data_IF_664343083273
#
_entry.id   IF_664343083273
#
_cell.length_a   1.000
_cell.length_b   1.000
_cell.length_c   1.000
_cell.angle_alpha   90.00
_cell.angle_beta   90.00
_cell.angle_gamma   90.00
#
_symmetry.space_group_name_H-M   'P 1'
#
loop_
_entity.id
_entity.type
_entity.pdbx_description
1 polymer ?
#
# COMPACT_ATOMS: atom_id res chain seq x y z
N UNK A 1 -48.50 14.87 39.79
CA UNK A 1 -47.95 13.93 38.76
C UNK A 1 -46.54 13.98 38.95
N UNK A 2 -46.00 13.12 39.50
CA UNK A 2 -44.01 12.72 39.21
C UNK A 2 -43.00 12.07 38.54
N UNK A 3 -42.72 13.18 37.67
CA UNK A 3 -41.68 12.85 36.82
C UNK A 3 -40.04 13.17 37.27
N UNK A 4 -39.61 12.01 37.72
CA UNK A 4 -38.52 11.86 38.54
C UNK A 4 -37.45 11.28 37.12
N UNK A 5 -36.96 11.73 36.53
CA UNK A 5 -36.25 11.87 35.19
C UNK A 5 -35.24 10.63 34.70
N UNK A 6 -35.69 9.85 33.81
CA UNK A 6 -34.49 8.88 33.26
C UNK A 6 -32.93 9.25 33.70
N UNK A 7 -32.49 8.92 34.59
CA UNK A 7 -31.25 9.00 34.60
C UNK A 7 -30.75 7.58 33.60
N UNK A 8 -29.91 8.18 32.70
CA UNK A 8 -29.55 6.98 31.49
C UNK A 8 -28.26 7.10 32.50
N UNK A 9 -27.98 5.37 32.78
CA UNK A 9 -26.87 4.92 33.55
C UNK A 9 -26.32 4.18 32.33
N UNK A 10 -24.66 4.57 31.69
CA UNK A 10 -24.72 3.70 30.80
C UNK A 10 -24.18 2.06 31.32
N UNK A 11 -25.06 1.01 30.98
CA UNK A 11 -24.70 -0.19 31.49
C UNK A 11 -23.30 -0.66 30.99
N UNK A 12 -23.02 -0.54 29.77
CA UNK A 12 -21.99 -1.12 28.98
C UNK A 12 -21.56 -0.01 28.28
N UNK A 13 -20.01 -0.25 28.34
CA UNK A 13 -19.22 0.82 27.22
C UNK A 13 -18.97 -0.53 26.10
N UNK A 14 -20.17 -0.51 25.32
CA UNK A 14 -19.49 -1.37 23.89
C UNK A 14 -18.30 -0.55 22.99
N UNK A 15 -17.57 -0.81 24.03
CA UNK A 15 -16.25 -0.73 22.75
C UNK A 15 -16.66 -0.92 21.59
N UNK A 16 -16.67 -0.52 20.25
CA UNK A 16 -16.60 -1.03 18.93
C UNK A 16 -15.04 -1.32 18.79
N UNK A 17 -14.99 -2.64 19.35
CA UNK A 17 -14.04 -3.40 18.51
C UNK A 17 -13.99 -3.23 16.76
N UNK A 18 -13.96 -1.94 16.01
CA UNK A 18 -13.50 -1.92 14.68
C UNK A 18 -12.25 -2.55 14.64
N UNK A 19 -11.45 -3.84 14.29
CA UNK A 19 -10.86 -4.56 14.03
C UNK A 19 -9.67 -3.27 13.18
N UNK A 20 -8.46 -2.39 13.77
CA UNK A 20 -8.33 -1.53 14.12
C UNK A 20 -8.16 -0.50 13.01
N UNK A 21 -8.37 0.30 12.95
CA UNK A 21 -8.19 1.09 12.10
C UNK A 21 -6.60 1.35 11.63
N UNK A 22 -6.41 0.54 10.35
CA UNK A 22 -5.28 0.57 9.47
C UNK A 22 -4.76 2.06 9.62
N UNK A 23 -3.47 2.46 9.98
CA UNK A 23 -3.09 4.03 10.28
C UNK A 23 -2.76 3.87 8.45
N UNK A 24 -3.41 5.07 7.55
CA UNK A 24 -3.10 5.04 5.84
C UNK A 24 -1.57 5.42 6.39
N UNK A 25 -0.99 4.77 5.37
CA UNK A 25 0.52 5.58 5.22
C UNK A 25 1.45 4.42 5.95
N UNK A 26 0.75 2.51 5.69
CA UNK A 26 1.20 2.08 6.49
C UNK A 26 2.56 1.35 5.19
N UNK A 27 2.17 1.80 4.39
CA UNK A 27 3.01 0.93 3.00
C UNK A 27 3.24 2.30 2.58
N UNK A 28 4.71 2.34 2.31
CA UNK A 28 5.12 4.01 1.40
C UNK A 28 6.45 2.95 0.93
N UNK A 29 6.76 4.05 -0.20
CA UNK A 29 8.22 4.13 -0.78
C UNK A 29 8.71 5.62 -0.99
N UNK A 30 9.98 5.44 -0.95
CA UNK A 30 10.62 6.46 -1.09
C UNK A 30 10.41 7.80 -1.58
N UNK A 31 10.61 8.92 -1.57
CA UNK A 31 10.18 10.06 -2.01
C UNK A 31 10.49 10.67 -3.41
N UNK A 32 11.77 9.49 -4.01
CA UNK A 32 12.12 9.88 -5.47
C UNK A 32 12.38 8.41 -5.79
N UNK A 33 11.33 7.60 -5.83
CA UNK A 33 11.13 6.47 -6.12
C UNK A 33 9.98 6.85 -7.59
N UNK A 34 10.80 6.60 -8.52
CA UNK A 34 9.88 6.39 -9.85
C UNK A 34 8.51 5.90 -9.62
N UNK A 35 7.39 6.34 -10.89
CA UNK A 35 6.24 6.05 -10.51
C UNK A 35 5.85 6.24 -12.21
N UNK A 36 5.47 4.96 -13.17
CA UNK A 36 4.63 5.40 -13.93
C UNK A 36 3.68 6.10 -14.47
N UNK A 37 3.05 7.16 -15.02
CA UNK A 37 1.81 7.44 -15.08
C UNK A 37 1.44 7.18 -16.50
N UNK A 38 0.45 7.42 -16.70
CA UNK A 38 -1.26 6.59 -17.57
C UNK A 38 0.01 6.98 -18.80
N UNK A 39 0.23 8.06 -19.37
CA UNK A 39 1.18 8.83 -20.66
C UNK A 39 1.68 8.05 -20.82
N UNK A 40 2.58 7.34 -20.10
CA UNK A 40 3.86 6.42 -20.15
C UNK A 40 4.85 7.14 -18.86
N UNK A 41 4.78 8.66 -18.88
CA UNK A 41 6.27 9.32 -18.37
C UNK A 41 6.21 9.02 -16.49
N UNK A 42 7.93 8.83 -16.26
CA UNK A 42 8.10 8.24 -15.16
C UNK A 42 8.43 9.76 -14.73
N UNK A 43 7.80 9.66 -13.26
CA UNK A 43 7.87 11.01 -12.84
C UNK A 43 7.78 10.25 -10.88
N UNK A 44 8.81 11.05 -9.73
CA UNK A 44 8.91 10.85 -8.74
C UNK A 44 7.86 10.65 -7.67
N UNK A 45 7.21 10.11 -7.20
CA UNK A 45 6.52 10.14 -6.21
C UNK A 45 6.00 11.10 -5.38
N UNK A 46 6.75 11.83 -5.12
CA UNK A 46 7.03 13.28 -4.27
C UNK A 46 5.77 13.86 -4.68
N UNK A 47 6.06 14.08 -6.56
CA UNK A 47 5.77 14.78 -7.23
C UNK A 47 4.02 14.82 -7.80
N UNK A 48 3.61 13.53 -7.19
CA UNK A 48 2.68 12.80 -7.76
C UNK A 48 1.52 13.74 -6.68
N UNK A 49 0.33 13.97 -7.54
CA UNK A 49 -0.94 14.37 -6.45
C UNK A 49 -2.30 13.87 -7.67
N UNK A 50 -3.46 14.01 -6.66
CA UNK A 50 -4.82 13.56 -6.85
C UNK A 50 -4.69 15.18 -7.97
N UNK A 51 -5.32 14.95 -9.24
CA UNK A 51 -5.97 13.99 -9.63
C UNK A 51 -5.23 12.89 -10.95
N UNK A 52 -3.56 12.31 -10.94
CA UNK A 52 -3.39 12.02 -11.22
C UNK A 52 -3.28 10.62 -11.76
N UNK A 53 -3.27 10.10 -12.82
CA UNK A 53 -3.35 8.81 -12.86
C UNK A 53 -1.96 8.01 -13.74
N UNK A 54 -2.58 6.87 -12.55
CA UNK A 54 -0.94 6.17 -12.74
C UNK A 54 -1.08 4.90 -13.64
N UNK A 55 -0.14 4.35 -13.89
CA UNK A 55 -0.02 2.79 -14.39
C UNK A 55 -0.26 1.62 -13.34
N UNK A 56 -1.59 0.94 -13.53
CA UNK A 56 -1.80 -0.51 -12.09
C UNK A 56 -2.20 -1.55 -12.81
N UNK A 57 -2.26 -2.92 -12.08
CA UNK A 57 -2.39 -4.05 -12.24
C UNK A 57 -3.34 -4.55 -11.79
N UNK A 58 -4.26 -5.07 -13.09
CA UNK A 58 -5.93 -5.88 -12.75
C UNK A 58 -5.12 -6.86 -12.39
N UNK A 59 -5.36 -7.23 -11.17
CA UNK A 59 -4.64 -8.92 -10.33
C UNK A 59 -5.86 -10.36 -10.95
N UNK A 60 -7.23 -9.83 -11.72
CA UNK A 60 -8.55 -10.72 -12.27
C UNK A 60 -7.68 -10.71 -13.43
N UNK A 61 -7.46 -9.89 -14.58
CA UNK A 61 -6.86 -9.78 -15.77
C UNK A 61 -5.40 -10.00 -16.02
N UNK A 62 -4.85 -9.94 -15.20
CA UNK A 62 -3.35 -9.57 -15.52
C UNK A 62 -2.74 -8.73 -16.07
N UNK A 63 -3.81 -7.86 -16.83
CA UNK A 63 -3.53 -6.42 -17.20
C UNK A 63 -3.23 -5.18 -16.78
N UNK A 64 -2.24 -4.01 -17.96
CA UNK A 64 -2.28 -3.08 -17.40
C UNK A 64 -3.30 -2.11 -17.29
N UNK A 65 -3.83 -1.10 -16.44
CA UNK A 65 -5.03 -0.53 -15.91
C UNK A 65 -4.39 0.27 -15.80
N UNK A 66 -5.18 1.86 -15.90
CA UNK A 66 -5.34 3.31 -15.32
C UNK A 66 -5.72 3.23 -14.11
N UNK A 67 -4.99 3.79 -13.07
CA UNK A 67 -5.17 3.96 -11.41
C UNK A 67 -5.74 4.88 -10.94
N UNK A 68 -6.57 6.21 -10.68
CA UNK A 68 -6.83 7.28 -10.33
C UNK A 68 -5.90 7.33 -9.15
N UNK A 69 -5.23 8.68 -8.29
CA UNK A 69 -4.60 8.72 -7.34
C UNK A 69 -5.79 9.43 -6.36
N UNK A 70 -6.28 8.90 -5.55
CA UNK A 70 -6.87 9.47 -4.86
C UNK A 70 -6.58 10.35 -3.23
N UNK A 71 -5.17 9.90 -3.00
CA UNK A 71 -4.65 10.42 -1.82
C UNK A 71 -3.28 10.00 -1.89
N UNK A 72 -2.55 10.79 -1.19
CA UNK A 72 -1.20 10.75 -0.73
C UNK A 72 -0.82 10.78 0.49
N UNK A 73 0.55 9.90 1.20
CA UNK A 73 0.50 9.73 2.35
C UNK A 73 1.98 10.14 2.68
N UNK A 74 2.57 10.97 3.81
CA UNK A 74 3.66 10.97 3.44
C UNK A 74 3.90 10.40 5.33
N UNK A 75 5.01 9.58 5.48
CA UNK A 75 5.21 9.24 6.51
C UNK A 75 6.91 8.98 6.87
N UNK A 76 7.40 9.10 8.15
CA UNK A 76 8.85 8.92 8.58
C UNK A 76 9.31 7.46 8.97
N UNK A 77 9.73 6.03 8.30
CA UNK A 77 10.00 4.83 8.59
C UNK A 77 11.11 4.43 9.00
N UNK A 78 11.86 3.32 9.71
CA UNK A 78 12.39 2.60 8.81
C UNK A 78 12.30 1.89 7.33
N UNK A 79 13.13 1.87 6.71
CA UNK A 79 12.92 1.50 5.24
C UNK A 79 14.44 0.44 4.90
N UNK A 80 13.53 -0.53 3.98
CA UNK A 80 14.56 -1.85 3.32
C UNK A 80 14.48 -1.24 1.60
N UNK A 81 16.08 -1.19 1.22
CA UNK A 81 16.52 -1.69 0.25
C UNK A 81 16.36 -2.84 -0.71
N UNK A 82 15.74 -3.13 -1.26
CA UNK A 82 15.18 -3.90 -2.18
C UNK A 82 15.94 -4.12 -3.87
N UNK A 83 16.52 -4.66 -4.30
CA UNK A 83 17.46 -4.81 -5.43
C UNK A 83 17.28 -5.78 -6.39
N UNK A 84 16.55 -6.08 -7.47
CA UNK A 84 16.46 -6.80 -8.35
C UNK A 84 17.07 -7.34 -8.92
N UNK A 85 17.66 -8.60 -9.37
CA UNK A 85 18.61 -8.86 -10.42
C UNK A 85 18.12 -8.62 -12.24
N UNK A 86 16.92 -9.19 -12.02
CA UNK A 86 16.70 -9.60 -13.80
C UNK A 86 14.69 -8.94 -13.55
N UNK A 87 14.45 -8.24 -14.19
CA UNK A 87 14.84 -6.94 -14.71
C UNK A 87 15.84 -6.14 -13.03
N UNK A 88 16.59 -5.11 -13.87
CA UNK A 88 17.79 -4.24 -12.59
C UNK A 88 16.34 -3.28 -12.23
N UNK A 89 16.23 -3.54 -10.89
CA UNK A 89 15.15 -2.69 -10.29
C UNK A 89 15.52 -2.46 -9.11
N UNK A 90 16.01 -0.60 -8.39
CA UNK A 90 16.51 -0.79 -6.99
C UNK A 90 15.11 0.14 -6.70
N UNK A 91 14.65 -0.52 -5.46
CA UNK A 91 13.05 0.02 -4.34
C UNK A 91 13.88 0.53 -3.17
N UNK A 92 13.52 1.64 -2.48
CA UNK A 92 13.17 1.83 -1.36
C UNK A 92 12.32 2.02 -0.31
N UNK A 93 11.73 1.14 0.55
CA UNK A 93 10.55 1.14 0.72
C UNK A 93 10.58 0.36 2.41
N UNK A 94 9.16 1.00 3.13
CA UNK A 94 9.10 0.54 4.48
C UNK A 94 8.50 -0.76 5.22
N UNK A 95 9.19 -1.31 6.09
CA UNK A 95 8.99 -3.08 6.08
C UNK A 95 8.05 -3.80 5.66
N UNK A 96 6.17 -3.26 6.15
CA UNK A 96 5.74 -3.59 5.96
C UNK A 96 4.95 -3.15 4.41
N UNK A 97 5.32 -2.95 3.62
CA UNK A 97 5.17 -2.56 2.09
C UNK A 97 5.12 -4.20 1.64
N UNK A 98 3.94 -4.03 0.63
CA UNK A 98 3.43 -5.68 -0.06
C UNK A 98 4.03 -5.35 -1.32
N UNK A 99 4.67 -6.89 -1.19
CA UNK A 99 4.90 -7.13 -2.90
C UNK A 99 4.51 -8.19 -3.18
N UNK A 100 4.46 -8.66 -4.26
CA UNK A 100 3.74 -10.10 -5.22
C UNK A 100 4.97 -10.80 -5.36
N UNK A 101 5.00 -12.19 -5.02
CA UNK A 101 5.80 -13.15 -5.31
C UNK A 101 5.10 -13.92 -5.97
N UNK A 102 6.34 -14.78 -6.84
CA UNK A 102 5.53 -15.66 -7.70
C UNK A 102 6.35 -17.22 -6.68
N UNK A 103 5.28 -17.59 -6.53
CA UNK A 103 5.28 -19.03 -5.76
C UNK A 103 4.72 -20.10 -6.54
N UNK A 104 5.11 -21.44 -7.28
CA UNK A 104 4.70 -22.30 -7.66
C UNK A 104 3.14 -22.15 -8.52
N UNK A 105 3.45 -21.31 -9.60
CA UNK A 105 2.65 -20.24 -10.64
C UNK A 105 1.63 -19.59 -10.04
N UNK A 106 1.80 -19.45 -8.43
CA UNK A 106 0.56 -18.56 -7.89
C UNK A 106 1.19 -17.25 -7.77
N UNK A 107 0.63 -16.51 -7.44
CA UNK A 107 0.98 -15.23 -7.12
C UNK A 107 0.76 -15.07 -5.65
N UNK A 108 1.35 -14.42 -4.77
CA UNK A 108 1.60 -14.36 -3.17
C UNK A 108 1.48 -13.38 -2.88
N UNK A 109 0.66 -12.31 -2.15
CA UNK A 109 1.62 -11.22 -1.48
C UNK A 109 2.58 -11.32 -0.47
N UNK A 110 3.59 -10.42 -0.22
CA UNK A 110 4.59 -10.84 1.03
C UNK A 110 5.16 -9.47 1.21
N UNK A 111 5.47 -9.04 2.87
CA UNK A 111 5.56 -7.82 3.24
C UNK A 111 6.89 -7.89 2.79
N UNK A 112 7.63 -6.53 2.87
CA UNK A 112 9.32 -6.06 2.29
C UNK A 112 10.13 -7.24 3.44
N UNK A 113 9.74 -7.01 4.28
CA UNK A 113 10.79 -7.92 5.46
C UNK A 113 10.67 -9.23 5.98
N UNK A 114 9.59 -9.64 4.68
CA UNK A 114 9.44 -11.50 4.78
C UNK A 114 10.00 -11.59 3.64
N UNK A 115 10.61 -10.68 2.61
CA UNK A 115 11.00 -11.45 1.11
C UNK A 115 12.63 -12.01 1.46
N UNK A 116 13.25 -12.83 0.85
CA UNK A 116 14.50 -13.12 1.39
C UNK A 116 15.35 -13.22 -0.54
N UNK A 117 16.44 -13.16 -0.23
CA UNK A 117 17.26 -13.30 -1.26
C UNK A 117 16.60 -14.58 -2.22
N UNK A 118 16.35 -14.56 -3.53
CA UNK A 118 16.23 -15.32 -4.40
C UNK A 118 14.30 -15.18 -4.36
N UNK A 119 13.52 -14.80 -4.19
CA UNK A 119 12.49 -14.83 -4.55
C UNK A 119 12.14 -14.04 -5.29
N UNK A 120 11.26 -14.78 -6.70
CA UNK A 120 11.00 -13.67 -7.63
C UNK A 120 9.45 -13.06 -7.21
N UNK A 121 9.84 -11.50 -7.71
CA UNK A 121 8.86 -10.34 -7.52
C UNK A 121 8.04 -10.41 -8.77
N UNK A 122 6.81 -10.07 -8.82
CA UNK A 122 6.20 -9.38 -10.25
C UNK A 122 6.39 -8.37 -10.10
N UNK A 123 6.87 -8.24 -11.84
CA UNK A 123 7.12 -7.00 -12.60
C UNK A 123 6.67 -6.79 -13.80
N UNK A 124 5.34 -5.53 -13.90
CA UNK A 124 5.25 -5.05 -15.00
C UNK A 124 6.33 -5.02 -16.43
N UNK A 125 5.86 -5.22 -17.38
CA UNK A 125 6.72 -5.81 -18.96
C UNK A 125 7.31 -4.14 -19.25
#
# INVERSE_FOLDING_TARGET
>A
ALLKGKAIIPLVKTHSEVPGKFKAGGQCLAPDTLVQLSDGRLVEIKKIHNPDIVQSVDFESFCLEKGKVVDKWENEKEALRIITKYPRLEVECSLDHMFFQLSDDCIEEKRAIELKVGDMLVMPK
#
